data_IF_695689548806
#
_entry.id   IF_695689548806
#
_cell.length_a   1.000
_cell.length_b   1.000
_cell.length_c   1.000
_cell.angle_alpha   90.00
_cell.angle_beta   90.00
_cell.angle_gamma   90.00
#
_symmetry.space_group_name_H-M   'P 1'
#
loop_
_entity.id
_entity.type
_entity.pdbx_description
1 polymer ?
#
# COMPACT_ATOMS: atom_id res chain seq x y z
N UNK A 1 -15.13 8.52 8.80
CA UNK A 1 -16.72 9.32 8.18
C UNK A 1 -17.11 9.31 7.39
N UNK A 2 -18.09 8.43 7.42
CA UNK A 2 -19.22 8.65 5.93
C UNK A 2 -19.41 9.89 5.43
N UNK A 3 -19.54 10.16 3.78
CA UNK A 3 -19.73 11.56 3.46
C UNK A 3 -20.62 10.44 2.49
N UNK A 4 -21.86 11.13 1.89
CA UNK A 4 -22.80 11.12 1.02
C UNK A 4 -22.85 11.75 0.00
N UNK A 5 -22.89 11.13 -1.68
CA UNK A 5 -22.90 11.93 -2.70
C UNK A 5 -23.67 11.25 -3.52
N UNK A 6 -24.02 12.62 -4.22
CA UNK A 6 -25.28 11.93 -5.33
C UNK A 6 -24.39 12.30 -7.01
N UNK A 7 -25.08 11.62 -7.87
CA UNK A 7 -24.43 11.62 -9.20
C UNK A 7 -26.27 12.65 -9.82
N UNK A 8 -25.51 14.03 -10.25
CA UNK A 8 -26.68 14.67 -10.74
C UNK A 8 -26.71 14.64 -12.11
N UNK A 9 -28.25 14.06 -12.84
CA UNK A 9 -27.84 14.50 -14.90
C UNK A 9 -28.16 15.92 -15.11
N UNK A 10 -27.40 16.44 -15.38
CA UNK A 10 -27.28 17.78 -16.12
C UNK A 10 -28.74 18.51 -16.44
N UNK A 11 -28.77 17.72 -17.34
CA UNK A 11 -30.34 17.47 -18.49
C UNK A 11 -31.90 17.92 -17.72
N UNK A 12 -31.85 16.92 -16.86
CA UNK A 12 -33.10 17.06 -15.81
C UNK A 12 -32.81 17.78 -14.42
N UNK A 13 -32.00 17.94 -14.09
CA UNK A 13 -31.57 17.98 -12.19
C UNK A 13 -31.81 17.09 -11.24
N UNK A 14 -32.05 16.26 -11.73
CA UNK A 14 -32.52 14.96 -10.71
C UNK A 14 -31.28 13.68 -10.92
N UNK A 15 -31.39 13.51 -9.50
CA UNK A 15 -30.63 11.85 -9.10
C UNK A 15 -30.54 11.41 -10.48
N UNK A 16 -29.43 10.57 -10.57
CA UNK A 16 -29.81 9.46 -11.32
C UNK A 16 -30.05 8.35 -10.48
N UNK A 17 -30.90 7.44 -11.17
CA UNK A 17 -31.11 5.42 -10.37
C UNK A 17 -29.69 4.73 -10.18
N UNK A 18 -29.42 4.89 -8.66
CA UNK A 18 -28.14 3.96 -8.20
C UNK A 18 -27.12 5.06 -7.91
N UNK A 19 -27.32 6.51 -8.38
CA UNK A 19 -26.64 7.88 -7.80
C UNK A 19 -26.46 8.18 -6.89
N UNK A 20 -27.02 7.43 -5.84
CA UNK A 20 -26.77 7.79 -4.38
C UNK A 20 -25.82 6.92 -3.69
N UNK A 21 -24.03 7.54 -3.05
CA UNK A 21 -23.68 6.61 -2.43
C UNK A 21 -22.82 7.42 -1.59
N UNK A 22 -22.33 6.13 -0.44
CA UNK A 22 -21.67 6.40 0.57
C UNK A 22 -19.53 6.43 0.32
N UNK A 23 -19.04 7.11 0.61
CA UNK A 23 -17.62 7.47 1.34
C UNK A 23 -17.25 7.00 2.18
N UNK A 24 -15.99 6.58 2.20
CA UNK A 24 -15.36 6.63 4.08
C UNK A 24 -14.51 7.39 3.74
N UNK A 25 -14.20 8.66 4.36
CA UNK A 25 -13.18 9.38 4.65
C UNK A 25 -12.60 9.88 5.75
N UNK A 26 -11.31 9.42 5.89
CA UNK A 26 -10.36 9.43 7.06
C UNK A 26 -9.81 10.38 7.86
N UNK A 27 -10.39 11.25 8.74
CA UNK A 27 -9.60 12.44 9.14
C UNK A 27 -8.77 12.24 10.31
N UNK A 28 -7.13 12.85 10.38
CA UNK A 28 -6.75 12.65 11.51
C UNK A 28 -6.76 13.88 12.04
N UNK A 29 -6.74 14.18 13.21
CA UNK A 29 -6.91 15.14 14.14
C UNK A 29 -5.50 16.19 14.10
N UNK A 30 -5.24 17.48 14.57
CA UNK A 30 -4.70 18.40 15.05
C UNK A 30 -3.59 17.62 15.83
N UNK A 31 -2.31 17.63 15.19
CA UNK A 31 -0.76 17.26 15.92
C UNK A 31 -0.94 15.44 15.58
N UNK A 32 -1.46 14.83 14.93
CA UNK A 32 -0.95 13.44 14.28
C UNK A 32 -0.49 13.53 13.31
N UNK A 33 0.48 12.78 13.49
CA UNK A 33 1.81 12.03 12.38
C UNK A 33 1.54 10.64 11.67
N UNK A 34 2.00 10.72 10.77
CA UNK A 34 1.86 8.98 10.56
C UNK A 34 3.52 8.99 9.84
N UNK A 35 4.35 8.05 10.36
CA UNK A 35 5.84 7.53 10.25
C UNK A 35 5.34 6.96 8.62
N UNK A 36 6.47 7.04 7.68
CA UNK A 36 6.64 6.12 6.53
C UNK A 36 7.77 5.35 6.40
N UNK A 37 8.11 4.12 6.47
CA UNK A 37 9.53 3.81 6.75
C UNK A 37 9.70 3.40 5.15
N UNK A 38 10.82 3.26 4.78
CA UNK A 38 11.60 2.92 3.63
C UNK A 38 12.24 2.67 3.42
N UNK A 39 13.08 1.61 2.84
CA UNK A 39 14.35 0.86 2.62
C UNK A 39 15.00 1.26 1.19
N UNK A 40 15.82 2.12 1.14
CA UNK A 40 16.33 2.35 -0.75
C UNK A 40 17.66 2.77 -0.45
N UNK A 41 18.12 2.55 -1.38
CA UNK A 41 19.45 3.13 -2.07
C UNK A 41 19.28 4.28 -2.98
N UNK A 42 17.90 4.42 -3.51
CA UNK A 42 17.96 5.77 -3.98
C UNK A 42 17.22 6.86 -3.31
N UNK A 43 17.30 7.57 -2.36
CA UNK A 43 16.62 8.10 -1.61
C UNK A 43 16.40 9.26 -1.82
N UNK A 44 17.01 9.68 -2.56
CA UNK A 44 16.91 11.28 -3.38
C UNK A 44 15.77 11.05 -4.13
N UNK A 45 15.68 10.32 -5.01
CA UNK A 45 14.39 9.76 -6.76
C UNK A 45 12.93 9.64 -5.24
N UNK A 46 13.31 8.74 -4.54
CA UNK A 46 11.86 8.27 -3.90
C UNK A 46 11.31 9.79 -3.05
N UNK A 47 12.53 10.82 -2.75
CA UNK A 47 11.40 11.99 -1.51
C UNK A 47 11.25 12.56 -2.91
N UNK A 48 12.02 12.83 -3.73
CA UNK A 48 10.92 13.73 -5.35
C UNK A 48 10.07 13.30 -5.68
N UNK A 49 9.85 11.64 -5.52
CA UNK A 49 8.31 11.02 -6.04
C UNK A 49 7.05 11.06 -4.93
N UNK A 50 8.11 11.60 -3.61
CA UNK A 50 6.76 11.30 -2.15
C UNK A 50 6.76 13.04 -2.55
N UNK A 51 7.48 14.16 -2.66
CA UNK A 51 6.61 15.25 -2.96
C UNK A 51 5.52 15.56 -3.54
N UNK A 52 5.97 14.68 -5.22
CA UNK A 52 5.21 14.81 -6.14
C UNK A 52 3.56 14.34 -5.57
N UNK A 53 3.57 13.50 -4.54
CA UNK A 53 2.33 12.78 -4.60
C UNK A 53 1.81 13.78 -3.72
N UNK A 54 2.60 14.14 -2.96
CA UNK A 54 2.19 15.03 -1.64
C UNK A 54 1.64 16.23 -2.14
N UNK A 55 1.96 16.71 -3.61
CA UNK A 55 1.67 18.21 -4.07
C UNK A 55 0.30 17.42 -4.80
N UNK A 56 0.28 16.67 -5.31
CA UNK A 56 -0.69 16.06 -5.82
C UNK A 56 -2.25 15.58 -5.61
N UNK A 57 -1.76 15.11 -4.08
CA UNK A 57 -3.06 14.24 -3.47
C UNK A 57 -2.75 12.98 -3.99
N UNK A 58 -2.48 11.46 -2.57
CA UNK A 58 -2.48 10.30 -2.37
C UNK A 58 -4.11 9.84 -2.68
N UNK A 59 -4.08 8.63 -3.20
CA UNK A 59 -5.39 8.14 -3.19
C UNK A 59 -6.63 8.47 -4.23
N UNK A 60 -7.86 7.80 -4.29
CA UNK A 60 -8.58 7.67 -4.91
C UNK A 60 -9.21 9.74 -5.01
N UNK A 61 -9.49 10.09 -4.37
CA UNK A 61 -10.14 11.56 -4.40
C UNK A 61 -9.39 12.68 -4.88
N UNK A 62 -7.66 12.82 -5.12
CA UNK A 62 -7.18 13.76 -5.18
C UNK A 62 -7.17 15.10 -6.19
N UNK A 63 -8.32 14.64 -6.92
CA UNK A 63 -8.70 15.69 -7.84
C UNK A 63 -10.05 16.39 -6.72
N UNK A 64 -10.61 15.83 -5.85
CA UNK A 64 -11.85 16.59 -4.79
C UNK A 64 -10.67 17.39 -3.61
N UNK A 65 -9.45 17.42 -3.93
CA UNK A 65 -8.74 18.65 -3.04
C UNK A 65 -8.49 17.23 -1.85
N UNK A 66 -8.56 15.69 -1.39
CA UNK A 66 -8.46 14.91 -0.14
C UNK A 66 -6.89 14.46 -0.72
N UNK A 67 -6.45 14.06 0.42
CA UNK A 67 -4.73 13.31 0.43
C UNK A 67 -3.65 13.86 0.52
N UNK A 68 -3.72 15.25 -0.01
CA UNK A 68 -2.12 16.10 0.33
C UNK A 68 -2.24 16.54 1.54
N UNK A 69 -0.58 15.96 1.89
CA UNK A 69 0.02 16.12 2.96
C UNK A 69 1.08 17.06 2.79
N UNK A 70 2.15 16.62 3.75
CA UNK A 70 3.52 17.51 4.20
C UNK A 70 4.12 16.30 5.09
N UNK A 71 5.46 16.57 4.11
CA UNK A 71 6.31 15.34 4.52
C UNK A 71 7.75 16.09 5.21
N UNK A 72 8.24 15.83 6.59
CA UNK A 72 10.08 15.77 6.54
C UNK A 72 10.47 14.75 6.83
N UNK A 73 11.95 14.50 6.34
CA UNK A 73 12.93 13.33 6.40
C UNK A 73 12.62 13.07 8.26
N UNK A 74 12.87 12.12 8.87
CA UNK A 74 13.42 12.22 10.33
C UNK A 74 14.86 11.59 9.87
N UNK A 75 15.72 12.72 10.13
CA UNK A 75 17.17 12.69 10.32
C UNK A 75 17.33 12.11 11.95
N UNK A 76 16.86 11.71 12.72
CA UNK A 76 16.89 11.17 13.82
C UNK A 76 16.76 9.70 14.14
N UNK A 77 16.32 9.31 13.24
CA UNK A 77 15.57 7.88 13.07
C UNK A 77 16.90 7.32 12.22
N UNK A 78 17.22 6.60 13.86
CA UNK A 78 18.22 4.94 13.85
C UNK A 78 17.87 3.88 13.17
N UNK A 79 17.73 3.25 11.50
CA UNK A 79 17.67 2.18 11.34
C UNK A 79 18.14 0.97 12.11
N UNK A 80 18.90 0.90 12.87
CA UNK A 80 19.93 0.09 13.65
C UNK A 80 19.00 -0.44 14.54
N UNK A 81 17.77 0.36 14.93
CA UNK A 81 17.30 -0.18 16.16
C UNK A 81 15.96 -0.77 15.79
N UNK A 82 15.49 -0.73 14.36
CA UNK A 82 14.49 -1.32 13.83
C UNK A 82 15.05 -3.29 13.13
N UNK A 83 16.60 -2.96 12.99
CA UNK A 83 17.15 -4.09 12.12
C UNK A 83 17.77 -5.05 12.95
N UNK A 84 16.97 -5.70 14.05
CA UNK A 84 17.64 -6.31 15.03
C UNK A 84 18.06 -7.55 14.56
N UNK A 85 19.09 -8.91 15.53
CA UNK A 85 19.44 -10.22 14.80
C UNK A 85 18.53 -10.92 15.44
N UNK A 86 18.43 -11.87 14.36
CA UNK A 86 17.38 -13.23 14.50
C UNK A 86 17.33 -14.14 13.31
N UNK A 87 16.16 -14.89 13.52
CA UNK A 87 15.49 -15.92 12.93
C UNK A 87 14.58 -15.68 12.12
N UNK A 88 13.79 -14.83 12.74
CA UNK A 88 11.98 -14.62 12.66
C UNK A 88 11.94 -12.81 12.02
N UNK A 89 11.61 -12.86 11.27
CA UNK A 89 11.15 -11.20 10.22
C UNK A 89 9.45 -10.97 10.35
N UNK A 90 9.49 -10.36 11.18
CA UNK A 90 7.45 -9.11 11.34
C UNK A 90 8.11 -8.38 9.84
N UNK A 91 6.69 -8.65 9.37
CA UNK A 91 6.65 -7.56 8.06
C UNK A 91 5.89 -6.60 8.29
N UNK A 92 6.45 -5.14 7.74
CA UNK A 92 5.68 -4.05 8.12
C UNK A 92 4.70 -3.73 7.12
N UNK A 93 5.01 -3.87 5.91
CA UNK A 93 4.13 -4.22 4.51
C UNK A 93 3.49 -4.87 4.06
N UNK A 94 2.65 -5.00 2.82
CA UNK A 94 1.75 -5.99 1.83
C UNK A 94 3.11 -6.71 1.31
N UNK A 95 2.74 -8.50 1.95
CA UNK A 95 4.01 -8.95 1.24
C UNK A 95 3.63 -10.34 0.34
N UNK A 96 3.69 -10.35 -1.13
CA UNK A 96 3.86 -11.69 -1.77
C UNK A 96 4.68 -12.06 -2.76
N UNK A 97 4.52 -12.79 -3.36
CA UNK A 97 5.94 -13.36 -4.50
C UNK A 97 4.99 -14.64 -5.12
N UNK A 98 5.59 -14.29 -6.61
CA UNK A 98 5.34 -15.62 -7.42
C UNK A 98 4.98 -16.53 -6.85
N UNK A 99 5.86 -17.51 -6.12
CA UNK A 99 6.02 -18.32 -5.69
C UNK A 99 6.02 -18.38 -3.82
N UNK A 100 5.24 -18.91 -3.49
CA UNK A 100 5.28 -18.60 -1.87
C UNK A 100 5.20 -19.93 -1.27
N UNK A 101 5.60 -21.16 -1.59
CA UNK A 101 5.76 -22.25 -1.82
C UNK A 101 7.02 -22.72 -0.49
N UNK A 102 7.84 -21.90 0.07
CA UNK A 102 9.04 -21.63 0.86
C UNK A 102 8.68 -20.52 2.15
N UNK A 103 7.20 -20.67 1.99
CA UNK A 103 6.95 -19.44 3.28
C UNK A 103 6.44 -20.34 4.83
N UNK A 104 7.29 -20.25 5.32
CA UNK A 104 6.92 -20.66 7.04
C UNK A 104 6.88 -19.31 8.14
N UNK A 105 6.04 -19.45 8.92
CA UNK A 105 6.18 -18.69 10.24
C UNK A 105 4.12 -18.79 10.70
N UNK A 106 3.91 -17.49 10.99
CA UNK A 106 2.58 -16.99 11.63
C UNK A 106 2.16 -15.68 11.27
N UNK A 107 1.11 -15.97 10.30
CA UNK A 107 1.07 -15.49 9.58
C UNK A 107 -0.67 -15.19 9.24
N UNK A 108 -1.00 -13.56 8.88
CA UNK A 108 -2.88 -13.76 8.10
C UNK A 108 -2.75 -13.51 6.64
N UNK A 109 -3.24 -14.46 6.11
CA UNK A 109 -3.33 -14.60 4.36
C UNK A 109 -4.89 -13.29 4.11
N UNK A 110 -4.56 -12.77 3.22
CA UNK A 110 -6.00 -12.00 2.65
C UNK A 110 -5.37 -11.96 0.79
N UNK A 111 -6.97 -12.02 0.21
CA UNK A 111 -6.83 -11.58 -0.89
C UNK A 111 -6.72 -10.36 -1.55
N UNK A 112 -5.77 -9.46 -2.37
CA UNK A 112 -5.59 -8.56 -2.80
C UNK A 112 -6.68 -8.30 -4.02
N UNK A 113 -7.16 -7.07 -4.02
CA UNK A 113 -8.02 -6.79 -5.38
C UNK A 113 -7.53 -5.04 -5.51
N UNK A 114 -6.47 -5.23 -6.51
CA UNK A 114 -6.08 -3.82 -7.26
C UNK A 114 -6.60 -3.36 -8.11
N UNK A 115 -6.56 -1.80 -8.65
CA UNK A 115 -6.65 -1.08 -9.30
C UNK A 115 -5.83 -0.86 -10.31
N UNK A 116 -5.77 -0.49 -11.14
CA UNK A 116 -4.81 0.41 -12.22
C UNK A 116 -5.23 1.89 -12.26
N UNK A 117 -4.58 3.28 -12.09
CA UNK A 117 -4.85 4.28 -12.68
C UNK A 117 -5.03 4.26 -14.26
N UNK A 118 -6.39 4.99 -14.72
CA UNK A 118 -6.64 4.59 -16.01
C UNK A 118 -5.29 5.31 -17.18
N UNK A 119 -4.61 6.50 -16.84
CA UNK A 119 -3.24 7.23 -17.48
C UNK A 119 -2.86 5.99 -18.17
N UNK A 120 -3.32 4.66 -18.35
CA UNK A 120 -2.60 4.05 -19.68
C UNK A 120 -3.22 3.88 -20.51
N UNK A 121 -4.53 4.16 -20.63
CA UNK A 121 -5.60 3.94 -21.75
C UNK A 121 -6.33 2.15 -21.70
N UNK A 122 -5.92 1.90 -20.57
CA UNK A 122 -6.63 0.51 -20.45
C UNK A 122 -8.22 0.08 -19.84
N UNK A 123 -8.57 -0.86 -21.10
CA UNK A 123 -10.30 -0.70 -20.81
C UNK A 123 -10.84 -1.87 -19.97
N UNK A 124 -9.95 -2.08 -19.04
CA UNK A 124 -10.20 -2.87 -18.19
C UNK A 124 -8.85 -2.63 -16.62
N UNK A 125 -9.27 -1.87 -15.65
CA UNK A 125 -8.78 -0.77 -14.74
C UNK A 125 -8.58 -2.35 -13.74
N UNK A 126 -9.32 -3.30 -13.71
CA UNK A 126 -9.01 -4.09 -12.41
C UNK A 126 -7.67 -5.05 -12.48
N UNK A 127 -6.90 -5.34 -11.23
CA UNK A 127 -5.30 -6.35 -11.65
C UNK A 127 -5.84 -7.63 -10.96
N UNK A 128 -5.85 -8.58 -11.78
CA UNK A 128 -5.83 -9.98 -11.47
C UNK A 128 -5.84 -9.98 -9.90
N UNK A 129 -6.32 -11.12 -8.67
CA UNK A 129 -6.03 -10.95 -7.60
C UNK A 129 -5.52 -12.15 -7.25
N UNK A 130 -4.39 -11.60 -6.03
CA UNK A 130 -3.69 -12.25 -5.78
C UNK A 130 -3.37 -12.58 -4.06
N UNK A 131 -2.96 -13.70 -3.58
CA UNK A 131 -2.88 -14.33 -2.26
C UNK A 131 -1.42 -13.21 -1.44
N UNK A 132 -1.91 -12.12 -0.58
CA UNK A 132 -0.89 -11.69 0.11
C UNK A 132 -0.82 -12.09 1.45
N UNK A 133 -0.03 -11.33 2.35
CA UNK A 133 0.27 -11.62 3.77
C UNK A 133 0.08 -10.28 4.30
N UNK A 134 -0.68 -10.06 5.13
CA UNK A 134 -0.81 -8.76 6.06
C UNK A 134 0.70 -8.23 6.97
N UNK A 135 0.24 -7.19 7.04
CA UNK A 135 1.24 -6.53 8.09
C UNK A 135 1.00 -6.82 9.40
N UNK A 136 2.13 -6.98 9.82
CA UNK A 136 2.45 -7.82 11.65
C UNK A 136 2.77 -9.53 11.10
N UNK A 137 2.78 -10.16 9.84
CA UNK A 137 3.06 -11.47 9.66
C UNK A 137 4.14 -11.65 10.22
N UNK A 138 4.67 -12.38 10.94
CA UNK A 138 6.19 -13.14 11.45
C UNK A 138 6.52 -14.42 10.21
N UNK A 139 7.47 -14.21 9.75
CA UNK A 139 8.34 -15.10 9.13
C UNK A 139 9.26 -16.12 9.40
N UNK A 140 9.85 -17.12 9.41
CA UNK A 140 10.84 -17.73 9.27
C UNK A 140 11.96 -18.46 8.10
N UNK A 141 11.27 -18.15 7.37
CA UNK A 141 11.73 -18.26 6.14
C UNK A 141 10.56 -17.43 4.53
N UNK A 142 10.89 -17.04 3.73
CA UNK A 142 10.08 -16.37 2.76
C UNK A 142 11.18 -15.76 1.50
N UNK A 143 10.38 -15.70 0.46
CA UNK A 143 10.94 -15.56 -1.16
C UNK A 143 11.29 -13.96 -0.92
N UNK A 144 12.28 -13.77 -1.11
CA UNK A 144 12.45 -11.86 -1.82
C UNK A 144 12.33 -11.73 -3.27
N UNK A 145 12.88 -12.43 -3.59
CA UNK A 145 12.81 -13.22 -5.28
C UNK A 145 11.54 -12.93 -5.76
N UNK A 146 10.74 -12.19 -7.07
CA UNK A 146 9.58 -12.13 -7.58
C UNK A 146 8.47 -11.61 -7.01
N UNK A 147 8.56 -10.77 -5.81
CA UNK A 147 8.02 -9.88 -5.03
C UNK A 147 7.27 -8.64 -5.53
N UNK A 148 8.01 -8.34 -6.46
CA UNK A 148 7.29 -7.10 -7.89
C UNK A 148 7.05 -8.51 -8.60
N UNK A 149 5.36 -8.38 -8.21
CA UNK A 149 4.90 -8.87 -9.19
C UNK A 149 3.98 -8.58 -9.99
N UNK A 150 4.35 -9.73 -11.98
CA UNK A 150 4.32 -8.77 -12.83
C UNK A 150 2.90 -9.89 -13.44
N UNK A 151 2.61 -9.62 -14.85
CA UNK A 151 1.23 -10.53 -14.94
C UNK A 151 0.22 -10.20 -14.11
N UNK A 152 0.21 -9.43 -13.27
CA UNK A 152 -0.91 -9.18 -12.64
C UNK A 152 -2.52 -8.07 -13.53
N UNK A 153 -1.72 -8.26 -14.68
CA UNK A 153 -2.76 -7.47 -15.62
C UNK A 153 -3.26 -7.82 -16.78
N UNK A 154 -3.99 -7.33 -18.04
CA UNK A 154 -3.92 -7.80 -19.37
C UNK A 154 -2.79 -6.98 -19.72
N UNK A 155 -2.30 -5.93 -19.50
CA UNK A 155 -0.86 -5.00 -19.87
C UNK A 155 0.01 -5.44 -19.23
N UNK A 156 1.68 -6.41 -19.80
CA UNK A 156 2.24 -6.57 -18.80
C UNK A 156 3.44 -5.72 -17.97
N UNK A 157 3.08 -4.49 -18.61
CA UNK A 157 3.75 -3.59 -18.26
C UNK A 157 3.57 -2.70 -16.57
N UNK A 158 2.35 -3.09 -16.50
CA UNK A 158 1.42 -3.18 -15.16
C UNK A 158 2.24 -4.22 -13.96
N UNK A 159 2.65 -3.77 -13.17
CA UNK A 159 3.55 -4.38 -12.11
C UNK A 159 2.66 -4.38 -10.65
N UNK A 160 3.22 -5.01 -9.59
CA UNK A 160 2.25 -4.66 -8.49
C UNK A 160 3.59 -4.66 -7.11
N UNK A 161 3.94 -3.83 -6.41
CA UNK A 161 5.16 -3.30 -5.43
C UNK A 161 4.73 -4.62 -4.27
N UNK A 162 4.90 -5.72 -3.94
CA UNK A 162 4.68 -6.58 -2.78
C UNK A 162 6.21 -6.86 -2.04
N UNK A 163 6.95 -6.36 -2.41
CA UNK A 163 8.42 -5.94 -1.93
C UNK A 163 8.54 -5.84 -0.59
N UNK A 164 8.65 -6.82 0.27
CA UNK A 164 8.24 -6.45 1.77
C UNK A 164 9.33 -5.90 2.72
N UNK A 165 8.67 -4.88 3.85
CA UNK A 165 9.71 -4.47 4.94
C UNK A 165 10.20 -5.28 6.04
N UNK A 166 10.98 -5.79 6.42
CA UNK A 166 11.21 -6.51 7.39
C UNK A 166 11.84 -6.21 8.53
N UNK A 167 11.66 -6.62 10.05
CA UNK A 167 11.86 -6.39 11.20
C UNK A 167 12.73 -7.56 11.40
N UNK A 168 13.88 -7.90 12.00
CA UNK A 168 14.32 -8.81 12.25
C UNK A 168 14.52 -8.76 13.88
N UNK A 169 14.44 -10.34 13.95
CA UNK A 169 14.12 -10.56 15.93
C UNK A 169 14.31 -12.07 16.47
N UNK A 170 14.54 -12.27 17.27
CA UNK A 170 14.59 -13.44 18.10
C UNK A 170 13.25 -13.37 19.24
N UNK A 171 12.83 -14.74 19.18
CA UNK A 171 11.61 -15.09 19.72
C UNK A 171 12.33 -15.39 20.73
N UNK A 172 12.37 -14.97 22.09
CA UNK A 172 12.46 -15.37 23.89
C UNK A 172 10.98 -15.88 24.02
N UNK A 173 11.13 -17.00 24.40
CA UNK A 173 9.90 -17.82 24.88
C UNK A 173 9.26 -19.06 23.95
N UNK A 174 9.74 -19.88 24.54
CA UNK A 174 8.69 -21.77 23.67
C UNK A 174 7.88 -21.44 23.58
N UNK A 175 7.09 -22.58 22.05
CA UNK A 175 6.02 -22.78 21.78
C UNK A 175 4.99 -23.71 22.83
#
# INVERSE_FOLDING_TARGET
MPEIHNSINRNTGRVLEGGLYTTETTFYGQGNYLDLYAETDEADSLERYLSHVAATGFGKDGALGKGFFKWERDDTFAPGDLFGRGDHSMNLSVFSAKDLSSVSGTYEIFTKYGKVWNGFGENNPFKKPFLAFREGSVFTSYPLRGSALTDVHSNPSIIHCTVPLMIRFKMTGAA
#
